data_IF_938362185542
#
_entry.id   IF_938362185542
#
_cell.length_a   1.000
_cell.length_b   1.000
_cell.length_c   1.000
_cell.angle_alpha   90.00
_cell.angle_beta   90.00
_cell.angle_gamma   90.00
#
_symmetry.space_group_name_H-M   'P 1'
#
loop_
_entity.id
_entity.type
_entity.pdbx_description
1 polymer ?
#
# COMPACT_ATOMS: atom_id res chain seq x y z
N UNK A 1 27.87 -36.28 18.41
CA UNK A 1 27.54 -34.99 18.00
C UNK A 1 26.39 -34.69 16.44
N UNK A 2 25.71 -34.87 16.40
CA UNK A 2 24.77 -34.79 15.43
C UNK A 2 24.45 -33.21 15.13
N UNK A 3 24.49 -32.57 14.22
CA UNK A 3 24.16 -31.40 13.70
C UNK A 3 22.40 -30.92 13.36
N UNK A 4 22.15 -30.57 13.85
CA UNK A 4 20.63 -30.29 13.74
C UNK A 4 20.78 -29.08 12.70
N UNK A 5 20.13 -29.76 11.19
CA UNK A 5 20.53 -29.13 10.04
C UNK A 5 18.91 -27.98 10.36
N UNK A 6 18.87 -26.59 10.88
CA UNK A 6 17.77 -25.56 10.49
C UNK A 6 17.48 -25.28 9.28
N UNK A 7 16.77 -26.04 8.42
CA UNK A 7 16.26 -25.26 7.06
C UNK A 7 15.54 -23.72 7.53
N UNK A 8 16.65 -22.78 7.33
CA UNK A 8 16.19 -21.67 7.33
C UNK A 8 15.57 -21.55 6.65
N UNK A 9 14.06 -20.99 5.99
CA UNK A 9 13.54 -21.17 5.20
C UNK A 9 14.08 -19.47 4.54
N UNK A 10 14.23 -19.28 3.44
CA UNK A 10 14.42 -17.87 3.19
C UNK A 10 13.58 -17.61 3.16
N UNK A 11 12.53 -16.69 3.65
CA UNK A 11 11.88 -15.31 3.24
C UNK A 11 12.73 -14.68 2.21
N UNK A 12 12.66 -15.05 1.36
CA UNK A 12 13.38 -13.96 0.49
C UNK A 12 12.52 -12.71 0.27
N UNK A 13 13.13 -11.72 1.63
CA UNK A 13 12.65 -10.59 0.95
C UNK A 13 12.60 -9.77 0.07
N UNK A 14 11.42 -9.35 -0.35
CA UNK A 14 12.05 -8.88 -1.57
C UNK A 14 12.28 -7.99 -1.63
N UNK A 15 13.37 -7.24 -2.25
CA UNK A 15 14.28 -5.63 -1.81
C UNK A 15 13.30 -4.77 -1.60
N UNK A 16 13.88 -4.49 -0.31
CA UNK A 16 13.28 -2.98 0.30
C UNK A 16 13.89 -1.96 -0.17
N UNK A 17 13.44 -1.64 -0.99
CA UNK A 17 13.53 0.14 -1.84
C UNK A 17 12.64 0.23 -1.84
N UNK A 18 10.99 0.55 -1.68
CA UNK A 18 9.88 1.16 -1.62
C UNK A 18 9.76 2.02 -0.61
N UNK A 19 11.32 2.03 0.27
CA UNK A 19 10.92 3.44 1.19
C UNK A 19 10.72 4.39 1.03
N UNK A 20 9.66 4.68 0.48
CA UNK A 20 9.47 6.50 0.70
C UNK A 20 9.07 6.54 1.86
N UNK A 21 9.93 7.03 2.67
CA UNK A 21 10.02 6.64 4.12
C UNK A 21 9.00 7.72 4.75
N UNK A 22 8.01 7.19 5.54
CA UNK A 22 6.44 8.03 5.56
C UNK A 22 6.91 9.34 6.40
N UNK A 23 6.36 10.46 5.81
CA UNK A 23 6.61 11.47 6.52
C UNK A 23 6.48 11.63 8.14
N UNK A 24 7.13 12.07 8.55
CA UNK A 24 7.09 11.93 10.47
C UNK A 24 5.71 11.88 11.21
N UNK A 25 4.52 12.59 10.21
CA UNK A 25 3.89 12.25 10.82
C UNK A 25 2.51 10.90 10.16
N UNK A 26 3.02 10.38 9.82
CA UNK A 26 2.16 9.05 9.67
C UNK A 26 2.80 7.69 9.95
N UNK A 27 2.12 6.58 10.40
CA UNK A 27 2.29 5.52 11.22
C UNK A 27 1.97 4.38 9.98
N UNK A 28 2.71 3.19 9.63
CA UNK A 28 2.08 2.27 8.54
C UNK A 28 1.14 1.98 9.71
N UNK A 29 0.23 1.31 8.76
CA UNK A 29 -1.20 0.83 9.70
C UNK A 29 -1.24 -0.95 8.70
N UNK A 30 -0.82 -0.88 7.46
CA UNK A 30 -0.69 -2.27 6.53
C UNK A 30 0.12 -1.96 5.32
N UNK A 31 1.04 -3.10 4.44
CA UNK A 31 1.26 -3.11 3.06
C UNK A 31 1.05 -4.15 2.18
N UNK A 32 0.59 -3.91 1.69
CA UNK A 32 0.67 -5.17 0.43
C UNK A 32 1.33 -4.94 -0.75
N UNK A 33 2.58 -6.13 -1.25
CA UNK A 33 3.14 -6.20 -2.22
C UNK A 33 2.89 -7.35 -3.09
N UNK A 34 2.93 -6.88 -4.61
CA UNK A 34 2.25 -7.39 -6.02
C UNK A 34 3.53 -7.26 -6.80
N UNK A 35 4.24 -7.97 -6.93
CA UNK A 35 6.16 -8.08 -7.70
C UNK A 35 6.63 -6.81 -6.74
N UNK A 36 7.06 -5.42 -7.75
CA UNK A 36 7.49 -4.72 -7.42
C UNK A 36 6.48 -3.25 -6.79
N UNK A 37 5.57 -3.73 -6.91
CA UNK A 37 4.02 -2.90 -6.72
C UNK A 37 3.97 -2.81 -5.39
N UNK A 38 3.36 -1.80 -4.51
CA UNK A 38 3.13 -1.98 -3.26
C UNK A 38 1.90 -0.89 -3.23
N UNK A 39 1.03 -1.69 -2.35
CA UNK A 39 -0.11 -0.43 -1.71
C UNK A 39 -0.54 -0.35 -0.71
N UNK A 40 -0.47 1.07 0.33
CA UNK A 40 0.31 1.00 1.78
C UNK A 40 -1.17 2.21 2.29
N UNK A 41 -1.96 1.61 3.70
CA UNK A 41 -2.55 2.07 4.23
C UNK A 41 -1.74 2.67 5.56
N UNK A 42 -1.98 4.14 5.69
CA UNK A 42 -1.20 4.52 6.58
C UNK A 42 -2.31 5.85 7.69
N UNK A 43 -1.67 5.93 8.74
CA UNK A 43 -2.37 6.45 9.69
C UNK A 43 -1.67 8.06 10.13
N UNK A 44 -2.04 9.13 10.28
CA UNK A 44 -1.63 10.07 10.43
C UNK A 44 -1.96 10.68 11.72
N UNK A 45 -0.81 10.81 12.19
CA UNK A 45 -0.60 11.06 14.04
C UNK A 45 -1.13 12.74 14.01
N UNK A 46 -0.56 13.15 13.28
CA UNK A 46 -0.65 15.18 13.82
C UNK A 46 -2.24 14.94 13.38
N UNK A 47 -3.14 14.50 13.14
CA UNK A 47 -4.11 14.87 12.60
C UNK A 47 -5.77 14.06 12.59
N UNK A 48 -5.03 12.39 12.55
CA UNK A 48 -6.07 11.58 12.64
C UNK A 48 -6.74 11.13 11.58
N UNK A 49 -5.73 11.56 10.29
CA UNK A 49 -6.70 10.97 8.68
C UNK A 49 -5.72 9.89 8.43
N UNK A 50 -6.67 9.01 7.60
CA UNK A 50 -6.32 7.88 6.75
C UNK A 50 -6.00 8.81 5.33
N UNK A 51 -5.06 7.53 4.94
CA UNK A 51 -4.55 7.72 3.60
C UNK A 51 -3.76 6.65 2.96
N UNK A 52 -4.26 6.41 2.05
CA UNK A 52 -3.52 5.32 0.91
C UNK A 52 -2.67 5.92 -0.21
N UNK A 53 -1.32 4.98 0.06
CA UNK A 53 -0.64 5.20 -0.97
C UNK A 53 -0.14 3.86 -2.10
N UNK A 54 0.28 4.05 -3.28
CA UNK A 54 0.32 3.33 -3.81
C UNK A 54 1.80 3.35 -5.00
N UNK A 55 2.53 2.65 -5.06
CA UNK A 55 4.43 2.66 -5.80
C UNK A 55 4.06 1.88 -6.66
N UNK A 56 4.70 1.93 -7.92
CA UNK A 56 5.04 0.50 -8.95
C UNK A 56 6.11 1.66 -9.42
N UNK A 57 7.75 1.26 -9.01
CA UNK A 57 8.68 1.58 -9.66
C UNK A 57 8.70 1.07 -10.93
N UNK A 58 8.48 -0.27 -11.96
CA UNK A 58 8.30 -0.48 -13.08
C UNK A 58 6.61 -0.05 -13.97
N UNK A 59 6.31 0.67 -13.58
CA UNK A 59 5.36 1.42 -14.42
C UNK A 59 5.61 2.96 -14.77
N UNK A 60 6.25 3.14 -15.77
CA UNK A 60 6.62 3.89 -16.87
C UNK A 60 5.83 4.52 -17.40
N UNK A 61 4.56 4.06 -18.05
CA UNK A 61 3.94 4.24 -19.40
C UNK A 61 2.59 3.99 -19.09
N UNK A 62 1.91 3.67 -18.10
CA UNK A 62 0.38 3.60 -17.62
C UNK A 62 -0.15 4.66 -16.60
N UNK A 63 -1.43 4.96 -16.65
CA UNK A 63 -2.22 5.37 -15.32
C UNK A 63 -1.70 4.64 -14.47
N UNK A 64 -2.00 5.02 -13.08
CA UNK A 64 -2.05 3.92 -12.03
C UNK A 64 -2.87 4.86 -11.05
N UNK A 65 -3.78 3.47 -10.33
CA UNK A 65 -4.68 4.69 -9.51
C UNK A 65 -4.64 4.11 -7.61
N UNK A 66 -5.10 4.53 -6.72
CA UNK A 66 -5.05 4.03 -5.38
C UNK A 66 -6.31 4.66 -4.90
N UNK A 67 -6.71 3.95 -4.27
CA UNK A 67 -8.34 3.98 -3.49
C UNK A 67 -8.72 3.72 -2.09
N UNK A 68 -9.24 4.47 -0.84
CA UNK A 68 -9.96 3.60 -0.06
C UNK A 68 -10.95 3.30 0.05
N UNK A 69 -11.20 2.24 0.47
CA UNK A 69 -12.69 1.58 0.27
C UNK A 69 -13.19 1.36 2.02
N UNK A 70 -14.85 1.63 2.27
CA UNK A 70 -15.27 1.19 3.18
C UNK A 70 -15.52 -0.74 2.84
N UNK A 71 -14.92 -1.03 3.98
CA UNK A 71 -14.66 -2.69 4.23
C UNK A 71 -16.23 -3.66 4.00
N UNK A 72 -16.85 -2.63 4.73
CA UNK A 72 -18.75 -3.31 4.53
C UNK A 72 -19.29 -3.02 3.36
N UNK A 73 -19.55 -1.92 2.84
CA UNK A 73 -20.03 -1.81 1.65
C UNK A 73 -19.03 -1.99 0.55
N UNK A 74 -18.45 -2.06 0.31
CA UNK A 74 -17.52 -1.92 -0.52
C UNK A 74 -17.47 -0.61 -1.15
N UNK A 75 -17.61 0.18 -1.06
CA UNK A 75 -17.68 1.35 -1.62
C UNK A 75 -16.58 2.29 -1.87
N UNK A 76 -16.56 3.38 -2.60
CA UNK A 76 -14.99 4.00 -2.62
C UNK A 76 -15.66 5.42 -1.65
N UNK A 77 -14.46 5.47 -0.49
CA UNK A 77 -14.52 6.73 -0.01
C UNK A 77 -13.71 7.65 -0.57
N UNK A 78 -12.47 7.38 -1.10
CA UNK A 78 -12.09 8.52 -1.78
C UNK A 78 -11.23 7.30 -2.59
N UNK A 79 -10.85 8.28 -4.02
CA UNK A 79 -9.38 7.72 -4.69
C UNK A 79 -8.81 8.99 -5.68
N UNK A 80 -7.37 8.31 -5.95
CA UNK A 80 -6.51 9.06 -6.54
C UNK A 80 -5.87 8.52 -7.91
N UNK A 81 -5.65 9.16 -8.92
CA UNK A 81 -5.24 8.39 -10.17
C UNK A 81 -3.98 9.55 -10.29
N UNK A 82 -3.45 8.82 -11.31
CA UNK A 82 -1.86 9.79 -12.11
C UNK A 82 -1.41 9.31 -13.10
N UNK A 83 -0.33 9.53 -13.58
CA UNK A 83 0.23 9.11 -14.82
C UNK A 83 2.11 8.93 -14.16
N UNK A 84 2.76 8.18 -14.87
CA UNK A 84 4.20 7.59 -14.18
C UNK A 84 4.54 6.79 -13.30
N UNK A 85 6.03 6.90 -12.65
CA UNK A 85 6.26 6.11 -12.16
C UNK A 85 6.32 6.24 -10.27
N UNK A 86 5.87 7.74 -9.98
CA UNK A 86 5.58 8.33 -9.07
C UNK A 86 4.86 7.43 -7.77
N UNK A 87 4.71 7.73 -6.75
CA UNK A 87 3.99 7.36 -5.60
C UNK A 87 2.67 8.28 -5.76
N UNK A 88 1.91 7.41 -5.58
CA UNK A 88 0.03 8.68 -5.59
C UNK A 88 0.07 8.16 -3.95
N UNK A 89 -0.97 9.21 -3.82
CA UNK A 89 -1.22 9.39 -2.52
C UNK A 89 -3.16 9.70 -2.71
N UNK A 90 -3.57 8.92 -1.83
CA UNK A 90 -5.13 10.10 -1.74
C UNK A 90 -5.11 10.93 -1.06
N UNK A 91 -6.50 11.47 -0.76
CA UNK A 91 -6.35 12.75 0.06
C UNK A 91 -6.40 12.07 1.45
N UNK A 92 -6.18 12.59 2.74
CA UNK A 92 -6.61 12.10 4.10
C UNK A 92 -8.49 11.71 4.20
N UNK A 93 -8.93 10.94 4.87
CA UNK A 93 -9.85 10.56 4.90
C UNK A 93 -9.88 10.16 7.02
N UNK A 94 -10.99 11.01 7.36
CA UNK A 94 -11.39 10.78 8.74
C UNK A 94 -13.15 9.81 8.93
N UNK A 95 -12.65 8.66 9.22
CA UNK A 95 -14.08 7.46 9.02
C UNK A 95 -13.16 6.91 10.23
N UNK A 96 -14.46 6.69 10.99
CA UNK A 96 -14.53 5.52 11.89
C UNK A 96 -14.79 4.11 11.79
N UNK A 97 -14.78 4.02 10.48
CA UNK A 97 -15.32 2.31 10.21
C UNK A 97 -14.15 1.63 9.76
N UNK A 98 -14.27 0.20 9.63
CA UNK A 98 -13.58 -0.84 8.91
C UNK A 98 -12.88 -0.18 7.46
N UNK A 99 -11.58 -0.08 6.92
CA UNK A 99 -11.56 0.25 5.41
C UNK A 99 -10.77 -0.65 5.08
N UNK A 100 -9.94 -0.71 3.53
CA UNK A 100 -9.16 -1.39 2.85
C UNK A 100 -8.69 -0.29 1.95
N UNK A 101 -7.39 -0.61 1.34
CA UNK A 101 -6.82 0.50 0.29
C UNK A 101 -6.78 -1.03 -0.36
N UNK A 102 -6.94 -0.40 -1.75
CA UNK A 102 -6.72 -0.60 -3.29
C UNK A 102 -5.90 0.13 -4.44
N UNK A 103 -4.98 -0.54 -4.90
CA UNK A 103 -3.74 0.08 -5.73
C UNK A 103 -3.95 -0.77 -6.80
N UNK A 104 -3.61 -0.40 -8.42
CA UNK A 104 -3.37 -0.86 -9.33
C UNK A 104 -3.03 -0.09 -10.96
N UNK A 105 -3.02 -0.36 -12.00
CA UNK A 105 -2.98 0.22 -13.29
C UNK A 105 -1.71 -0.21 -13.98
N UNK A 106 -1.77 0.16 -15.18
CA UNK A 106 -0.80 -0.70 -16.50
C UNK A 106 -1.04 -1.70 -16.18
N UNK A 107 0.49 -2.34 -16.39
CA UNK A 107 0.20 -3.98 -16.23
C UNK A 107 0.63 -4.65 -14.88
N UNK A 108 -0.62 -4.32 -14.03
CA UNK A 108 -0.54 -4.51 -12.36
C UNK A 108 -1.97 -4.71 -12.49
N UNK A 109 -2.38 -5.90 -12.10
CA UNK A 109 -3.71 -6.32 -11.54
C UNK A 109 -4.29 -5.35 -10.77
N UNK A 110 -5.66 -5.18 -9.94
CA UNK A 110 -5.96 -4.32 -8.42
C UNK A 110 -5.65 -5.42 -7.51
N UNK A 111 -5.02 -4.86 -6.82
CA UNK A 111 -4.68 -5.66 -5.43
C UNK A 111 -4.58 -4.71 -4.10
N UNK A 112 -5.19 -5.02 -2.85
CA UNK A 112 -6.15 -4.38 -2.09
C UNK A 112 -5.21 -5.24 -0.33
N UNK A 113 -5.03 -4.22 0.25
CA UNK A 113 -4.52 -4.56 1.76
C UNK A 113 -5.47 -3.84 2.22
N UNK A 114 -5.32 -4.02 4.04
CA UNK A 114 -5.76 -3.78 5.03
C UNK A 114 -7.49 -4.68 5.13
N UNK A 115 -7.50 -4.67 6.73
CA UNK A 115 -9.14 -5.05 6.81
C UNK A 115 -8.82 -4.96 8.50
N UNK A 116 -8.48 -3.17 8.94
CA UNK A 116 -8.49 -2.83 9.83
C UNK A 116 -10.33 -2.79 10.89
#
# INVERSE_FOLDING_TARGET
>A
MAVLLLTVAVVQTGTANASTRAPASFVEMTEKWSGTAVVRLWWNTSNGGIHAEYYDPGNTDHSVWVGIYDATTRQIITQSATYGPGPINTGEVFTAHSIFACGGGGRVPQFCTGNT
#
